data_IF_547432842560
#
_entry.id   IF_547432842560
#
_cell.length_a   1.000
_cell.length_b   1.000
_cell.length_c   1.000
_cell.angle_alpha   90.00
_cell.angle_beta   90.00
_cell.angle_gamma   90.00
#
_symmetry.space_group_name_H-M   'P 1'
#
loop_
_entity.id
_entity.type
_entity.pdbx_description
1 polymer ?
#
# COMPACT_ATOMS: atom_id res chain seq x y z
N UNK A 1 -37.25 -16.22 -0.38
CA UNK A 1 -35.97 -16.67 -1.57
C UNK A 1 -36.41 -15.77 -2.55
N UNK A 2 -35.48 -14.85 -3.20
CA UNK A 2 -35.87 -13.41 -4.27
C UNK A 2 -34.49 -14.02 -5.10
N UNK A 3 -34.87 -14.90 -6.50
CA UNK A 3 -34.09 -14.92 -7.74
C UNK A 3 -34.60 -14.69 -8.78
N UNK A 4 -33.80 -14.91 -10.01
CA UNK A 4 -34.47 -14.48 -11.49
C UNK A 4 -34.40 -16.24 -12.03
N UNK A 5 -34.87 -16.41 -12.69
CA UNK A 5 -35.68 -17.78 -12.73
C UNK A 5 -33.87 -18.46 -13.63
N UNK A 6 -34.20 -19.73 -13.80
CA UNK A 6 -32.70 -21.01 -15.53
C UNK A 6 -33.25 -20.62 -16.51
N UNK A 7 -32.53 -19.71 -17.40
CA UNK A 7 -32.19 -20.23 -18.65
C UNK A 7 -31.58 -21.44 -19.40
N UNK A 8 -32.16 -22.67 -20.28
CA UNK A 8 -31.65 -23.38 -20.42
C UNK A 8 -30.69 -22.92 -21.85
N UNK A 9 -30.96 -21.87 -22.55
CA UNK A 9 -30.68 -21.16 -23.50
C UNK A 9 -30.95 -19.47 -24.06
N UNK A 10 -30.08 -18.76 -24.17
CA UNK A 10 -30.82 -17.36 -24.16
C UNK A 10 -29.88 -16.56 -22.70
N UNK A 11 -30.84 -14.87 -22.62
CA UNK A 11 -30.39 -14.00 -21.27
C UNK A 11 -30.96 -14.64 -20.53
N UNK A 12 -30.26 -14.57 -19.09
CA UNK A 12 -31.03 -14.58 -17.78
C UNK A 12 -31.88 -12.96 -17.05
N UNK A 13 -33.08 -13.24 -16.30
CA UNK A 13 -33.81 -12.19 -15.68
C UNK A 13 -32.91 -11.35 -15.21
N UNK A 14 -32.85 -9.85 -14.90
CA UNK A 14 -32.20 -8.83 -14.49
C UNK A 14 -33.02 -8.89 -12.32
N UNK A 15 -32.26 -8.75 -12.02
CA UNK A 15 -32.93 -8.36 -10.67
C UNK A 15 -32.68 -7.40 -10.14
N UNK A 16 -33.25 -6.18 -10.03
CA UNK A 16 -33.16 -4.35 -9.97
C UNK A 16 -33.79 -4.25 -7.98
N UNK A 17 -32.49 -3.92 -7.19
CA UNK A 17 -33.32 -3.55 -6.09
C UNK A 17 -33.14 -1.40 -5.71
N UNK A 18 -33.71 -1.12 -6.17
CA UNK A 18 -33.25 0.79 -6.28
C UNK A 18 -34.70 1.57 -5.74
N UNK A 19 -34.24 2.67 -4.78
CA UNK A 19 -35.07 3.45 -4.42
C UNK A 19 -35.42 4.25 -5.41
N UNK A 20 -36.84 5.18 -5.37
CA UNK A 20 -37.29 6.05 -6.50
C UNK A 20 -35.92 7.35 -6.17
N UNK A 21 -36.27 7.90 -7.33
CA UNK A 21 -35.86 9.78 -7.61
C UNK A 21 -36.60 10.51 -6.81
N UNK A 22 -35.84 11.60 -6.18
CA UNK A 22 -36.78 12.38 -5.76
C UNK A 22 -36.28 13.86 -6.56
N UNK A 23 -37.81 14.47 -6.67
CA UNK A 23 -37.50 15.95 -7.34
C UNK A 23 -37.71 16.85 -6.26
N UNK A 24 -37.62 16.82 -5.60
CA UNK A 24 -37.32 18.16 -4.17
C UNK A 24 -37.33 17.05 -3.13
N UNK A 25 -36.05 17.25 -2.25
CA UNK A 25 -35.98 16.61 -1.04
C UNK A 25 -34.50 15.77 -0.90
N UNK A 26 -34.45 14.40 -0.11
CA UNK A 26 -33.47 13.26 -0.08
C UNK A 26 -34.28 12.55 -0.81
N UNK A 27 -33.49 11.30 -1.48
CA UNK A 27 -33.96 10.41 -2.23
C UNK A 27 -33.72 9.37 -0.97
N UNK A 28 -34.29 7.75 -1.19
CA UNK A 28 -34.79 6.92 0.11
C UNK A 28 -33.26 6.02 -0.36
N UNK A 29 -32.90 5.47 1.26
CA UNK A 29 -31.72 4.80 0.89
C UNK A 29 -32.16 3.26 0.94
N UNK A 30 -31.03 2.36 0.40
CA UNK A 30 -31.13 0.89 0.66
C UNK A 30 -30.28 0.44 1.57
N UNK A 31 -30.73 -0.51 2.80
CA UNK A 31 -29.72 -0.91 3.25
C UNK A 31 -30.10 -2.87 3.09
N UNK A 32 -28.72 -3.27 3.34
CA UNK A 32 -28.75 -4.38 3.61
C UNK A 32 -27.56 -5.05 4.79
N UNK A 33 -28.21 -5.38 5.35
CA UNK A 33 -27.40 -6.06 7.17
C UNK A 33 -27.71 -7.40 6.82
N UNK A 34 -26.93 -7.78 7.71
CA UNK A 34 -27.22 -9.38 8.24
C UNK A 34 -27.59 -9.53 9.87
N UNK A 35 -28.37 -10.60 10.74
CA UNK A 35 -28.46 -10.17 12.01
C UNK A 35 -27.17 -10.54 12.78
N UNK A 36 -27.64 -9.81 14.07
CA UNK A 36 -26.74 -9.81 15.49
C UNK A 36 -26.54 -11.27 16.39
N UNK A 37 -26.11 -11.96 16.58
CA UNK A 37 -25.87 -13.31 17.39
C UNK A 37 -25.64 -12.21 19.31
N UNK A 38 -26.70 -12.44 20.02
CA UNK A 38 -26.54 -12.12 21.04
C UNK A 38 -25.88 -13.32 22.21
N UNK A 39 -25.76 -14.22 21.85
CA UNK A 39 -25.46 -16.14 23.00
C UNK A 39 -24.02 -15.87 22.13
N UNK A 40 -23.26 -16.18 23.35
CA UNK A 40 -22.33 -16.44 23.82
C UNK A 40 -21.51 -17.68 23.02
N UNK A 41 -20.73 -17.56 22.16
CA UNK A 41 -19.64 -18.77 21.63
C UNK A 41 -20.48 -18.38 19.61
N UNK A 42 -21.07 -17.96 19.37
CA UNK A 42 -22.00 -17.74 18.57
C UNK A 42 -21.78 -16.03 17.61
N UNK A 43 -21.52 -16.38 15.92
CA UNK A 43 -20.71 -15.35 15.26
C UNK A 43 -22.46 -14.80 15.33
N UNK A 44 -22.53 -13.30 14.29
CA UNK A 44 -23.40 -12.74 13.61
C UNK A 44 -23.27 -13.14 12.38
N UNK A 45 -24.79 -13.14 11.80
CA UNK A 45 -24.77 -13.19 9.95
C UNK A 45 -23.85 -12.76 9.36
N UNK A 46 -23.65 -13.05 7.91
CA UNK A 46 -22.59 -12.68 7.33
C UNK A 46 -23.58 -12.50 5.61
N UNK A 47 -23.04 -11.31 5.32
CA UNK A 47 -23.63 -10.60 3.82
C UNK A 47 -22.68 -11.23 3.00
N UNK A 48 -22.93 -11.70 1.88
CA UNK A 48 -21.98 -12.34 0.96
C UNK A 48 -22.30 -12.20 -0.70
N UNK A 49 -21.44 -11.29 -0.90
CA UNK A 49 -21.60 -10.54 -2.80
C UNK A 49 -20.46 -11.27 -3.53
N UNK A 50 -20.77 -11.39 -4.55
CA UNK A 50 -20.09 -12.37 -5.29
C UNK A 50 -20.23 -12.57 -7.07
N UNK A 51 -19.74 -12.02 -7.76
CA UNK A 51 -19.74 -11.74 -9.11
C UNK A 51 -19.99 -13.07 -9.79
N UNK A 52 -20.86 -13.48 -10.94
CA UNK A 52 -20.95 -14.74 -11.48
C UNK A 52 -19.72 -15.48 -11.40
N UNK A 53 -19.45 -16.72 -11.75
CA UNK A 53 -18.77 -16.97 -12.37
C UNK A 53 -18.94 -17.99 -13.63
N UNK A 54 -17.86 -18.19 -14.64
CA UNK A 54 -17.68 -18.50 -16.13
C UNK A 54 -16.99 -19.86 -16.37
N UNK A 55 -17.80 -21.05 -16.62
CA UNK A 55 -17.38 -22.41 -17.01
C UNK A 55 -16.60 -22.60 -18.57
N UNK A 56 -17.18 -21.50 -19.08
CA UNK A 56 -16.55 -21.09 -20.41
C UNK A 56 -14.86 -21.12 -20.93
N UNK A 57 -14.22 -21.99 -21.58
CA UNK A 57 -12.47 -21.37 -21.55
C UNK A 57 -12.40 -20.22 -22.49
N UNK A 58 -13.57 -19.68 -22.61
CA UNK A 58 -13.43 -18.37 -23.11
C UNK A 58 -13.94 -17.05 -22.28
N UNK A 59 -14.72 -17.40 -21.69
CA UNK A 59 -15.77 -16.73 -20.72
C UNK A 59 -15.45 -15.59 -19.22
N UNK A 60 -15.68 -14.90 -19.34
CA UNK A 60 -15.21 -13.95 -18.54
C UNK A 60 -16.21 -13.86 -17.57
N UNK A 61 -15.52 -14.00 -15.77
CA UNK A 61 -16.60 -13.87 -15.12
C UNK A 61 -17.04 -12.69 -14.69
N UNK A 62 -18.30 -12.42 -14.16
CA UNK A 62 -18.64 -11.39 -13.43
C UNK A 62 -18.38 -10.40 -12.97
N UNK A 63 -18.29 -8.78 -12.74
CA UNK A 63 -17.52 -7.91 -11.93
C UNK A 63 -18.81 -7.66 -10.55
N UNK A 64 -17.78 -6.63 -10.03
CA UNK A 64 -18.68 -6.17 -8.60
C UNK A 64 -18.28 -4.69 -9.28
N UNK A 65 -19.23 -4.10 -8.61
CA UNK A 65 -18.66 -2.50 -9.06
C UNK A 65 -19.19 -1.69 -7.70
N UNK A 66 -18.91 -1.20 -6.97
CA UNK A 66 -18.82 -0.14 -5.98
C UNK A 66 -18.56 1.21 -5.93
N UNK A 67 -19.05 1.71 -6.31
CA UNK A 67 -19.04 3.72 -6.26
C UNK A 67 -20.09 4.40 -5.56
N UNK A 68 -19.38 5.63 -4.70
CA UNK A 68 -20.43 7.21 -4.06
C UNK A 68 -21.00 7.53 -5.60
N UNK A 69 -22.33 8.13 -5.37
CA UNK A 69 -22.80 8.96 -6.05
C UNK A 69 -22.08 10.41 -6.85
N UNK A 70 -22.30 10.83 -7.82
CA UNK A 70 -21.73 12.02 -8.04
C UNK A 70 -22.72 13.16 -7.69
N UNK A 71 -21.74 14.05 -6.52
CA UNK A 71 -22.55 15.67 -6.36
C UNK A 71 -21.69 16.61 -7.20
N UNK A 72 -22.37 17.65 -7.55
CA UNK A 72 -22.21 18.82 -7.89
C UNK A 72 -21.27 20.09 -6.91
N UNK A 73 -21.40 19.84 -5.44
CA UNK A 73 -20.60 20.31 -4.33
C UNK A 73 -19.72 19.32 -3.68
N UNK A 74 -19.75 17.85 -4.11
CA UNK A 74 -18.69 17.01 -3.89
C UNK A 74 -19.66 15.34 -3.85
N UNK A 75 -18.54 14.59 -4.20
CA UNK A 75 -19.09 13.01 -4.32
C UNK A 75 -19.74 12.33 -3.28
N UNK A 76 -20.43 11.20 -3.61
CA UNK A 76 -20.38 10.63 -2.12
C UNK A 76 -19.05 9.34 -1.59
N UNK A 77 -18.89 9.20 -0.59
CA UNK A 77 -17.81 8.41 -0.15
C UNK A 77 -18.43 6.91 -0.27
N UNK A 78 -17.40 6.30 -0.51
CA UNK A 78 -17.44 4.48 -0.04
C UNK A 78 -16.32 4.21 0.71
N UNK A 79 -17.28 3.66 2.18
CA UNK A 79 -16.51 3.20 3.31
C UNK A 79 -16.05 1.69 3.33
N UNK A 80 -14.84 1.55 3.72
CA UNK A 80 -14.63 -0.15 3.61
C UNK A 80 -13.93 -0.63 5.10
N UNK A 81 -14.48 -1.03 5.88
CA UNK A 81 -14.02 -1.26 7.48
C UNK A 81 -14.01 -2.85 7.81
N UNK A 82 -13.35 -3.10 8.67
CA UNK A 82 -13.55 -4.27 9.27
C UNK A 82 -14.03 -4.02 10.46
N UNK A 83 -14.70 -4.60 11.06
CA UNK A 83 -15.45 -5.10 12.29
C UNK A 83 -14.18 -4.54 13.99
N UNK A 84 -14.81 -3.88 14.86
CA UNK A 84 -13.95 -3.96 16.14
C UNK A 84 -13.72 -5.04 16.64
N UNK A 85 -12.80 -5.19 17.36
CA UNK A 85 -11.97 -6.62 17.88
C UNK A 85 -11.36 -7.15 17.02
N UNK A 86 -10.51 -6.78 16.03
CA UNK A 86 -9.26 -7.04 15.16
C UNK A 86 -9.38 -7.94 13.97
N UNK A 87 -10.82 -7.28 13.17
CA UNK A 87 -11.42 -8.08 11.89
C UNK A 87 -10.50 -7.79 10.82
N UNK A 88 -9.79 -8.39 10.10
CA UNK A 88 -8.83 -8.14 9.02
C UNK A 88 -9.57 -7.85 7.73
N UNK A 89 -9.09 -6.63 6.91
CA UNK A 89 -9.54 -6.27 6.06
C UNK A 89 -8.14 -6.93 4.59
N UNK A 90 -8.89 -7.71 3.69
CA UNK A 90 -8.16 -8.50 2.68
C UNK A 90 -8.29 -8.17 1.11
N UNK A 91 -7.69 -7.17 -0.06
CA UNK A 91 -7.71 -6.90 -0.92
C UNK A 91 -6.75 -7.35 -1.84
N UNK A 92 -7.28 -8.50 -3.18
CA UNK A 92 -6.54 -9.21 -3.56
C UNK A 92 -7.05 -8.77 -5.20
N UNK A 93 -6.35 -8.76 -6.02
CA UNK A 93 -6.57 -9.36 -7.52
C UNK A 93 -6.54 -10.72 -7.16
N UNK A 94 -7.22 -11.20 -8.70
CA UNK A 94 -7.62 -12.68 -9.17
C UNK A 94 -6.25 -13.25 -9.28
N UNK A 95 -6.00 -14.26 -8.91
CA UNK A 95 -5.05 -15.58 -9.48
C UNK A 95 -4.84 -15.60 -11.15
N UNK A 96 -3.58 -15.71 -11.84
CA UNK A 96 -3.73 -16.54 -13.03
C UNK A 96 -3.24 -17.91 -12.52
N UNK A 97 -3.77 -18.87 -13.25
CA UNK A 97 -3.71 -20.41 -12.52
C UNK A 97 -3.35 -21.40 -13.97
N UNK A 98 -3.60 -21.02 -15.23
CA UNK A 98 -3.07 -21.56 -16.50
C UNK A 98 -2.74 -21.09 -17.37
N UNK A 99 -1.41 -20.98 -18.19
CA UNK A 99 -0.75 -20.76 -19.47
C UNK A 99 0.91 -20.12 -19.53
N UNK A 100 1.48 -20.21 -20.50
CA UNK A 100 3.02 -19.47 -19.79
C UNK A 100 3.03 -18.18 -20.05
N UNK A 101 1.74 -17.09 -20.29
CA UNK A 101 1.82 -16.01 -20.38
C UNK A 101 0.69 -15.54 -18.77
N UNK A 102 -0.05 -16.50 -18.62
CA UNK A 102 -0.84 -16.09 -17.34
C UNK A 102 -0.38 -15.22 -16.41
N UNK A 103 -0.98 -13.75 -16.58
CA UNK A 103 -0.52 -12.39 -15.46
C UNK A 103 -1.99 -12.69 -14.78
N UNK A 104 -1.61 -12.47 -13.35
CA UNK A 104 -2.47 -11.93 -12.41
C UNK A 104 -3.38 -10.34 -12.39
N UNK A 105 -4.56 -10.41 -12.27
CA UNK A 105 -5.10 -8.85 -12.22
C UNK A 105 -4.31 -7.76 -11.36
N UNK A 106 -4.37 -6.64 -11.62
CA UNK A 106 -3.65 -5.65 -11.06
C UNK A 106 -4.28 -4.94 -9.96
N UNK A 107 -3.52 -4.25 -8.90
CA UNK A 107 -4.54 -3.82 -7.81
C UNK A 107 -4.05 -1.87 -8.07
N UNK A 108 -4.97 -1.20 -8.06
CA UNK A 108 -4.22 0.29 -8.38
C UNK A 108 -4.98 0.80 -6.99
N UNK A 109 -4.11 1.41 -6.15
CA UNK A 109 -4.48 2.85 -5.24
C UNK A 109 -4.14 4.05 -5.64
N UNK A 110 -5.34 4.57 -5.83
CA UNK A 110 -5.02 6.32 -6.16
C UNK A 110 -5.59 6.73 -5.92
N UNK A 111 -5.06 8.26 -5.77
CA UNK A 111 -6.41 9.79 -5.89
C UNK A 111 -6.96 10.14 -7.18
N UNK A 112 -8.28 10.24 -7.07
CA UNK A 112 -8.82 10.83 -8.20
C UNK A 112 -8.12 11.92 -9.06
N UNK A 113 -8.21 12.05 -9.98
CA UNK A 113 -7.49 13.32 -11.34
C UNK A 113 -8.63 14.32 -10.97
N UNK A 114 -7.95 16.00 -10.84
CA UNK A 114 -8.27 17.17 -10.59
C UNK A 114 -7.69 18.13 -11.43
N UNK A 115 -8.64 18.63 -11.80
CA UNK A 115 -8.31 20.15 -12.50
C UNK A 115 -7.72 21.37 -11.57
N UNK A 116 -7.47 21.21 -9.82
CA UNK A 116 -7.10 21.70 -9.35
C UNK A 116 -6.15 20.79 -8.33
N UNK A 117 -6.29 20.43 -6.91
CA UNK A 117 -5.26 20.56 -6.31
C UNK A 117 -6.18 18.80 -6.43
N UNK A 118 -5.24 17.60 -6.38
CA UNK A 118 -5.87 16.25 -6.05
C UNK A 118 -5.69 15.71 -5.02
N UNK A 119 -6.57 14.51 -4.41
CA UNK A 119 -6.51 14.22 -2.84
C UNK A 119 -5.10 13.32 -2.84
N UNK A 120 -4.55 13.30 -1.27
CA UNK A 120 -3.62 12.04 -0.56
C UNK A 120 -4.03 10.70 -0.73
N UNK A 121 -2.79 10.24 -1.32
CA UNK A 121 -3.11 8.93 -0.83
C UNK A 121 -2.84 8.46 0.67
N UNK A 122 -2.76 7.75 1.76
CA UNK A 122 -2.61 7.63 3.22
C UNK A 122 -2.24 6.19 3.24
N UNK A 123 -1.55 5.76 3.95
CA UNK A 123 -1.29 4.20 4.24
C UNK A 123 -0.29 4.11 5.61
N UNK A 124 -0.63 4.22 6.36
CA UNK A 124 -0.61 4.52 7.97
C UNK A 124 -1.16 2.40 8.45
N UNK A 125 -0.05 2.25 9.44
CA UNK A 125 -0.67 1.35 10.41
C UNK A 125 -1.29 2.45 11.79
N UNK A 126 -2.11 1.47 12.58
CA UNK A 126 -2.55 2.05 13.45
C UNK A 126 -2.18 2.41 14.69
N UNK A 127 -2.80 3.70 15.68
CA UNK A 127 -1.67 4.04 16.79
C UNK A 127 -1.95 3.16 17.98
N UNK A 128 -1.42 2.37 18.36
CA UNK A 128 -1.41 2.15 19.89
C UNK A 128 -1.34 3.11 20.95
N UNK A 129 -2.07 3.20 22.14
CA UNK A 129 -2.62 3.66 23.31
C UNK A 129 -2.03 3.38 24.41
N UNK A 130 -1.82 1.87 24.27
CA UNK A 130 -1.24 1.32 25.31
C UNK A 130 0.33 1.17 25.55
N UNK A 131 1.15 0.38 26.73
CA UNK A 131 2.46 0.18 26.40
C UNK A 131 3.07 -0.71 25.30
N UNK A 132 2.05 -1.71 24.40
CA UNK A 132 2.34 -2.64 23.34
C UNK A 132 2.84 -2.11 22.33
N UNK A 133 3.44 -2.67 21.51
CA UNK A 133 4.28 -2.14 19.78
C UNK A 133 2.91 -1.50 19.08
N UNK A 134 2.90 -0.38 18.11
CA UNK A 134 1.98 -0.76 17.09
C UNK A 134 2.53 -1.57 15.76
N UNK A 135 1.45 -1.59 15.10
CA UNK A 135 1.78 -2.11 13.76
C UNK A 135 3.30 -1.72 12.43
N UNK A 136 2.89 -2.65 11.97
CA UNK A 136 4.25 -2.43 10.53
C UNK A 136 3.61 -1.79 9.27
N UNK A 137 4.01 -1.15 8.59
CA UNK A 137 3.81 -1.01 7.10
C UNK A 137 5.07 -1.87 6.21
N UNK A 138 4.76 -2.97 5.42
CA UNK A 138 5.31 -3.94 4.83
C UNK A 138 4.95 -2.94 3.40
N UNK A 139 5.98 -2.83 2.83
CA UNK A 139 6.18 -2.49 1.00
C UNK A 139 7.34 -3.75 0.01
N UNK A 140 7.01 -4.74 0.13
CA UNK A 140 7.40 -6.08 -1.14
C UNK A 140 6.66 -6.03 -2.38
N UNK A 141 7.98 -6.98 -3.36
CA UNK A 141 7.16 -7.44 -4.44
C UNK A 141 7.66 -8.67 -3.76
N UNK A 142 6.94 -9.81 -4.62
CA UNK A 142 7.17 -11.53 -4.76
C UNK A 142 7.92 -11.56 -5.27
N UNK A 143 8.71 -12.96 -4.42
CA UNK A 143 9.82 -14.03 -4.99
C UNK A 143 9.50 -14.36 -6.38
N UNK A 144 10.63 -14.59 -7.51
CA UNK A 144 10.43 -15.45 -8.73
C UNK A 144 11.42 -16.55 -8.29
N UNK A 145 10.60 -17.91 -8.85
CA UNK A 145 11.67 -18.85 -8.99
C UNK A 145 12.30 -19.15 -9.78
N UNK A 146 12.65 -18.84 -10.93
CA UNK A 146 12.75 -19.24 -12.23
C UNK A 146 13.30 -17.32 -13.19
N UNK A 147 12.46 -16.16 -12.68
CA UNK A 147 12.90 -14.95 -13.47
C UNK A 147 13.62 -14.31 -12.81
N UNK A 148 13.71 -12.97 -13.37
CA UNK A 148 13.75 -11.51 -12.63
C UNK A 148 12.44 -11.34 -11.22
N UNK A 149 12.82 -10.63 -9.73
CA UNK A 149 11.50 -10.53 -8.96
C UNK A 149 11.54 -8.74 -9.41
N UNK A 150 9.90 -8.38 -9.04
CA UNK A 150 9.48 -7.16 -9.83
C UNK A 150 10.06 -6.53 -8.61
N UNK A 151 10.21 -4.97 -8.99
CA UNK A 151 10.91 -4.10 -8.38
C UNK A 151 10.03 -3.09 -7.83
N UNK A 152 10.66 -2.50 -6.57
CA UNK A 152 9.53 -1.64 -6.15
C UNK A 152 9.85 -0.30 -6.36
N UNK A 153 9.14 0.73 -6.83
CA UNK A 153 9.72 2.58 -7.40
C UNK A 153 9.20 2.99 -6.41
N UNK A 154 10.14 4.20 -5.47
CA UNK A 154 9.24 5.20 -5.10
C UNK A 154 10.17 6.19 -5.09
N UNK A 155 9.19 7.18 -6.65
CA UNK A 155 9.61 8.15 -6.96
C UNK A 155 8.43 9.17 -6.83
N UNK A 156 8.85 10.84 -6.47
CA UNK A 156 7.86 11.67 -7.21
C UNK A 156 7.54 11.97 -7.80
N UNK A 157 5.87 12.57 -8.71
CA UNK A 157 5.97 13.09 -9.60
C UNK A 157 6.80 14.14 -10.13
N UNK A 158 6.90 14.50 -11.42
CA UNK A 158 7.35 15.59 -12.27
C UNK A 158 6.85 16.50 -11.78
N UNK A 159 7.28 18.16 -11.94
CA UNK A 159 6.86 19.24 -12.28
C UNK A 159 7.31 20.08 -13.23
N UNK A 160 6.24 20.91 -14.01
CA UNK A 160 5.78 21.39 -14.59
C UNK A 160 6.43 22.83 -14.68
N UNK A 161 6.15 23.50 -13.50
CA UNK A 161 6.06 24.92 -12.89
C UNK A 161 6.23 24.41 -11.71
N UNK A 162 7.11 25.46 -10.81
CA UNK A 162 7.67 25.84 -9.32
C UNK A 162 8.60 24.47 -9.23
N UNK A 163 9.03 24.55 -7.90
CA UNK A 163 9.87 23.15 -7.53
C UNK A 163 9.73 21.54 -7.62
N UNK A 164 10.87 21.15 -7.88
CA UNK A 164 10.40 19.41 -7.72
C UNK A 164 9.84 18.55 -6.25
N UNK A 165 9.16 17.92 -6.28
CA UNK A 165 8.94 17.26 -5.02
C UNK A 165 9.98 16.45 -3.90
N UNK A 166 9.30 15.66 -3.02
CA UNK A 166 10.37 15.92 -2.28
C UNK A 166 10.02 13.88 -1.63
N UNK A 167 11.21 13.15 -2.12
CA UNK A 167 11.23 12.05 -0.92
C UNK A 167 11.52 12.09 -0.16
N UNK A 168 11.36 11.43 1.15
CA UNK A 168 11.95 11.60 3.08
C UNK A 168 11.68 10.42 3.15
N UNK A 169 12.76 9.64 3.68
CA UNK A 169 12.92 8.50 4.75
C UNK A 169 13.32 9.08 5.87
N UNK A 170 12.93 8.75 6.87
CA UNK A 170 13.68 9.12 8.48
C UNK A 170 13.38 8.03 8.90
N UNK A 171 14.13 7.45 10.25
CA UNK A 171 14.21 6.67 11.88
C UNK A 171 12.73 7.50 12.52
N UNK A 172 12.47 6.42 12.96
CA UNK A 172 11.78 7.16 14.16
C UNK A 172 12.31 7.53 15.12
N UNK A 173 11.80 8.93 16.16
CA UNK A 173 12.19 8.93 17.41
C UNK A 173 11.65 8.97 18.55
N UNK A 174 11.93 8.90 19.53
CA UNK A 174 11.88 8.42 21.03
C UNK A 174 12.27 9.62 21.83
N UNK A 175 11.26 9.71 22.90
CA UNK A 175 11.14 10.14 23.98
C UNK A 175 11.72 9.80 25.15
N UNK A 176 11.75 8.60 25.36
CA UNK A 176 12.44 7.98 26.50
C UNK A 176 13.47 8.16 26.88
N UNK A 177 14.07 8.68 28.13
CA UNK A 177 15.94 8.66 28.36
C UNK A 177 16.79 7.45 28.18
N UNK A 178 15.89 6.76 28.14
CA UNK A 178 16.82 5.37 28.25
C UNK A 178 16.46 4.52 26.79
N UNK A 179 15.85 5.50 25.74
CA UNK A 179 15.54 4.71 24.27
C UNK A 179 16.34 4.98 23.23
N UNK A 180 16.57 4.29 22.34
CA UNK A 180 17.47 5.08 20.88
C UNK A 180 16.45 4.50 19.96
N UNK A 181 16.95 6.22 19.46
CA UNK A 181 16.05 6.56 18.03
C UNK A 181 16.48 5.08 16.99
N UNK A 182 15.00 5.08 15.79
CA UNK A 182 15.08 4.02 14.84
C UNK A 182 16.53 4.90 13.58
N UNK A 183 17.05 3.53 12.75
CA UNK A 183 17.79 3.88 12.07
C UNK A 183 17.34 3.55 10.32
N UNK A 184 17.86 4.10 9.76
CA UNK A 184 17.62 3.43 8.41
C UNK A 184 18.71 2.68 7.92
N UNK A 185 18.20 1.70 7.31
CA UNK A 185 19.27 1.11 6.86
C UNK A 185 18.91 1.06 4.64
N UNK A 186 20.20 0.90 4.38
CA UNK A 186 20.31 0.54 3.34
C UNK A 186 21.30 -0.31 2.59
N UNK A 187 20.74 -1.20 2.09
CA UNK A 187 21.53 -2.71 1.76
C UNK A 187 21.62 -2.83 0.58
N UNK A 188 22.32 -2.96 -0.64
CA UNK A 188 22.51 -4.03 -2.21
C UNK A 188 22.12 -5.25 -1.58
N UNK A 189 21.65 -6.21 -2.56
CA UNK A 189 21.09 -7.66 -2.86
C UNK A 189 22.98 -8.29 -2.90
N UNK A 190 23.30 -9.37 -2.66
CA UNK A 190 24.37 -10.18 -3.18
C UNK A 190 23.42 -10.94 -4.31
N UNK A 191 24.94 -11.43 -4.94
CA UNK A 191 24.34 -11.97 -6.50
C UNK A 191 26.28 -13.41 -6.40
N UNK A 192 25.49 -14.00 -7.00
CA UNK A 192 26.66 -15.29 -6.84
C UNK A 192 27.72 -14.95 -7.53
N UNK A 193 27.66 -14.00 -8.86
CA UNK A 193 29.00 -13.37 -9.96
C UNK A 193 29.47 -12.05 -9.12
N UNK A 194 27.83 -11.22 -9.18
CA UNK A 194 28.22 -9.48 -9.20
C UNK A 194 27.07 -9.49 -7.74
N UNK A 195 27.57 -8.60 -6.68
CA UNK A 195 26.54 -8.15 -5.81
C UNK A 195 26.10 -6.81 -6.42
N UNK A 196 24.72 -6.28 -5.93
CA UNK A 196 24.64 -4.76 -6.28
C UNK A 196 24.91 -3.84 -5.82
N UNK A 197 24.62 -2.66 -6.33
CA UNK A 197 25.17 -1.21 -5.49
C UNK A 197 24.19 -0.66 -5.02
N UNK A 198 24.98 0.23 -4.17
CA UNK A 198 24.09 1.29 -3.41
C UNK A 198 24.30 2.91 -4.42
N UNK A 199 23.55 3.38 -4.68
CA UNK A 199 23.58 4.32 -5.10
C UNK A 199 23.30 6.00 -5.05
N UNK A 200 24.39 6.94 -4.88
CA UNK A 200 23.48 8.79 -4.12
C UNK A 200 24.55 9.42 -4.99
N UNK A 201 23.32 10.12 -5.55
CA UNK A 201 23.63 11.42 -6.34
C UNK A 201 23.48 12.58 -6.22
N UNK A 202 23.76 13.89 -6.03
CA UNK A 202 23.03 15.19 -6.72
C UNK A 202 22.51 15.13 -7.69
N UNK A 203 21.31 16.09 -7.58
CA UNK A 203 20.85 16.33 -8.98
C UNK A 203 20.91 17.18 -10.04
N UNK A 204 20.99 17.22 -11.02
CA UNK A 204 21.82 17.76 -12.15
C UNK A 204 20.90 19.20 -12.52
N UNK A 205 21.51 19.87 -13.06
CA UNK A 205 20.94 21.50 -13.63
C UNK A 205 21.41 21.77 -14.58
N UNK A 206 20.55 22.33 -15.49
CA UNK A 206 20.77 22.84 -17.19
C UNK A 206 21.64 24.44 -17.11
N UNK A 207 21.17 25.06 -16.18
CA UNK A 207 21.39 26.26 -15.48
C UNK A 207 21.80 26.69 -13.79
N UNK A 208 23.12 27.05 -13.01
CA UNK A 208 23.18 27.13 -12.03
C UNK A 208 23.68 25.83 -11.24
N UNK A 209 23.60 26.31 -9.97
CA UNK A 209 24.79 24.77 -8.93
C UNK A 209 24.09 23.56 -9.62
N UNK A 210 24.49 22.59 -9.31
CA UNK A 210 23.95 21.17 -8.94
C UNK A 210 23.87 20.71 -7.68
N UNK A 211 23.08 20.08 -7.46
CA UNK A 211 22.72 19.46 -6.15
C UNK A 211 23.48 18.50 -5.46
N UNK A 212 24.45 18.96 -4.24
CA UNK A 212 24.83 17.80 -3.07
C UNK A 212 24.63 17.16 -2.73
N UNK A 213 25.09 16.00 -2.15
CA UNK A 213 25.32 14.87 -1.59
C UNK A 213 26.00 15.47 -0.19
N UNK A 214 24.92 15.16 0.82
CA UNK A 214 25.35 15.68 1.85
C UNK A 214 25.43 14.91 3.68
N UNK A 215 26.97 14.47 4.02
CA UNK A 215 26.38 12.72 4.70
C UNK A 215 27.22 13.48 6.03
N UNK A 216 26.32 13.26 7.06
CA UNK A 216 27.02 14.09 8.35
C UNK A 216 26.66 13.22 9.51
N UNK A 217 27.21 13.32 10.59
CA UNK A 217 26.75 12.80 11.77
C UNK A 217 25.93 13.34 12.87
N UNK A 218 25.21 12.88 13.67
CA UNK A 218 24.52 13.38 14.77
C UNK A 218 25.28 14.07 15.85
N UNK A 219 24.91 15.43 16.08
CA UNK A 219 25.56 16.27 17.53
C UNK A 219 24.15 16.11 18.47
N UNK A 220 24.67 16.06 19.55
CA UNK A 220 24.01 15.59 20.72
C UNK A 220 23.04 17.21 20.96
N UNK A 221 21.83 17.57 21.03
CA UNK A 221 21.05 18.44 21.37
C UNK A 221 21.28 18.90 22.58
N UNK A 222 22.21 18.68 23.93
CA UNK A 222 22.79 19.04 24.48
C UNK A 222 23.86 18.68 25.02
N UNK A 223 24.50 19.45 25.42
CA UNK A 223 26.27 18.93 25.94
C UNK A 223 25.76 18.88 27.52
N UNK A 224 25.68 17.69 28.16
CA UNK A 224 26.20 17.57 29.16
C UNK A 224 27.64 17.71 29.68
N UNK A 225 27.83 17.98 30.90
CA UNK A 225 29.01 18.34 31.04
C UNK A 225 29.94 17.02 31.05
N UNK A 226 31.13 16.66 30.09
CA UNK A 226 31.65 15.64 30.40
C UNK A 226 31.51 14.83 29.28
N UNK A 227 30.04 14.82 28.57
CA UNK A 227 29.85 13.64 27.35
C UNK A 227 30.06 14.69 26.15
N UNK A 228 31.41 14.20 25.12
CA UNK A 228 31.61 14.52 23.88
C UNK A 228 31.54 13.54 22.63
N UNK A 229 31.00 12.70 22.88
CA UNK A 229 30.68 11.49 22.03
C UNK A 229 29.81 12.29 20.34
N UNK A 230 29.91 12.92 20.09
CA UNK A 230 29.32 12.68 18.46
C UNK A 230 29.15 10.98 17.58
N UNK A 231 28.10 11.06 16.87
CA UNK A 231 28.27 10.05 16.19
C UNK A 231 29.34 10.25 15.13
N UNK A 232 29.95 9.10 14.68
CA UNK A 232 30.71 8.97 13.40
C UNK A 232 30.28 8.82 12.28
N UNK A 233 31.06 9.61 11.24
CA UNK A 233 30.90 8.72 9.74
C UNK A 233 32.20 7.74 9.15
N UNK A 234 31.66 6.07 9.20
CA UNK A 234 32.70 5.04 8.87
C UNK A 234 32.66 5.06 7.44
N UNK A 235 33.49 4.92 6.51
CA UNK A 235 33.60 4.55 5.37
C UNK A 235 34.58 3.75 5.12
N UNK A 236 34.09 2.21 4.79
CA UNK A 236 35.70 1.31 4.73
C UNK A 236 34.94 0.36 3.50
N UNK A 237 36.20 0.01 2.56
CA UNK A 237 35.93 -0.97 1.92
C UNK A 237 36.18 -2.45 2.74
N UNK A 238 35.45 -3.28 2.49
CA UNK A 238 35.50 -4.62 2.60
C UNK A 238 36.89 -5.38 2.02
N UNK A 239 37.45 -6.07 3.39
CA UNK A 239 38.36 -6.37 3.15
C UNK A 239 38.12 -8.17 2.28
N UNK A 240 38.90 -8.55 1.63
CA UNK A 240 38.59 -9.51 1.00
C UNK A 240 39.99 -10.85 1.60
N UNK A 241 39.04 -11.46 2.62
CA UNK A 241 39.75 -12.67 3.05
C UNK A 241 40.28 -13.49 2.15
N UNK A 242 41.64 -13.79 1.60
CA UNK A 242 42.62 -14.65 1.02
C UNK A 242 42.10 -15.90 1.73
N UNK A 243 41.15 -16.66 1.61
CA UNK A 243 41.55 -18.15 2.02
C UNK A 243 42.55 -18.39 1.02
N UNK A 244 43.88 -18.67 1.86
CA UNK A 244 44.93 -19.00 1.92
C UNK A 244 44.95 -20.59 1.56
N UNK A 245 44.47 -21.24 0.36
CA UNK A 245 44.55 -22.56 0.06
C UNK A 245 45.99 -23.27 0.26
N UNK A 246 46.41 -23.47 1.47
CA UNK A 246 47.61 -24.35 1.78
C UNK A 246 46.95 -25.65 1.78
N UNK A 247 47.86 -26.61 1.07
CA UNK A 247 47.85 -27.68 0.76
C UNK A 247 48.41 -28.60 2.18
#
# INVERSE_FOLDING_TARGET
>A
MLSTGTAESGYFGILTLGTGDAGAGSSGAVSISAGTSSQDGNGGGSVSVTGGASTSSTGMGGSIALSGGEGAAGGGAVDIAAGAGGGALSLQSGRSSTGVDALSGLVTLASGESSGRSGDVNIASGVTTSSESSGSVILQTGSSQAGAAGNVVLAPGSSAGGDGAWSKIGGGSTVDPAGTGGGIGLTAGGGMVDGGRVEIRGGTTGSGVSGSVLVESGVPSVASEGQTDTGGVNVRSADTETVDGST
#
